data_IF_640082287480
#
_entry.id   IF_640082287480
#
_cell.length_a   1.000
_cell.length_b   1.000
_cell.length_c   1.000
_cell.angle_alpha   90.00
_cell.angle_beta   90.00
_cell.angle_gamma   90.00
#
_symmetry.space_group_name_H-M   'P 1'
#
loop_
_entity.id
_entity.type
_entity.pdbx_description
1 polymer ?
#
# COMPACT_ATOMS: atom_id res chain seq x y z
N UNK A 1 8.83 -5.62 -16.99
CA UNK A 1 10.14 -4.94 -16.00
C UNK A 1 9.64 -4.98 -14.50
N UNK A 2 8.56 -4.21 -14.19
CA UNK A 2 8.09 -4.10 -12.60
C UNK A 2 7.50 -5.00 -11.79
N UNK A 3 6.71 -5.87 -12.90
CA UNK A 3 6.29 -7.46 -12.42
C UNK A 3 7.56 -8.14 -11.72
N UNK A 4 8.81 -7.96 -12.83
CA UNK A 4 9.69 -8.93 -12.67
C UNK A 4 10.49 -8.66 -11.25
N UNK A 5 10.26 -7.32 -10.87
CA UNK A 5 10.99 -6.55 -9.65
C UNK A 5 10.33 -7.27 -8.75
N UNK A 6 9.28 -7.55 -8.33
CA UNK A 6 7.96 -7.67 -7.65
C UNK A 6 8.79 -8.99 -7.18
N UNK A 7 8.39 -9.69 -8.26
CA UNK A 7 8.71 -11.60 -8.10
C UNK A 7 9.99 -11.30 -7.84
N UNK A 8 11.04 -10.77 -7.84
CA UNK A 8 12.58 -11.00 -7.53
C UNK A 8 12.53 -10.99 -5.90
N UNK A 9 11.62 -9.81 -5.68
CA UNK A 9 11.33 -9.70 -3.98
C UNK A 9 10.51 -10.49 -3.46
N UNK A 10 9.30 -10.94 -3.97
CA UNK A 10 8.81 -12.14 -3.48
C UNK A 10 9.61 -13.60 -3.17
N UNK A 11 10.30 -13.94 -3.97
CA UNK A 11 11.15 -15.12 -4.30
C UNK A 11 12.44 -14.70 -3.23
N UNK A 12 12.99 -13.29 -2.87
CA UNK A 12 14.08 -13.50 -2.06
C UNK A 12 13.40 -13.52 -0.48
N UNK A 13 12.37 -13.34 -0.09
CA UNK A 13 11.69 -13.33 1.12
C UNK A 13 10.95 -14.47 1.12
N UNK A 14 10.82 -15.60 0.58
CA UNK A 14 10.54 -17.13 0.20
C UNK A 14 12.22 -17.76 0.61
N UNK A 15 13.28 -17.23 -0.21
CA UNK A 15 14.56 -17.56 0.17
C UNK A 15 14.59 -17.84 1.66
N UNK A 16 14.76 -16.34 1.60
CA UNK A 16 15.15 -16.04 3.59
C UNK A 16 14.82 -16.98 4.05
N UNK A 17 13.23 -17.05 4.13
CA UNK A 17 11.87 -18.03 4.91
C UNK A 17 12.64 -19.04 5.14
N UNK A 18 13.35 -19.74 3.44
CA UNK A 18 13.14 -21.20 4.18
C UNK A 18 14.76 -21.80 4.22
N UNK A 19 16.16 -20.78 4.02
CA UNK A 19 17.33 -21.11 4.32
C UNK A 19 17.80 -20.24 5.15
N UNK A 20 17.29 -19.64 6.20
CA UNK A 20 17.68 -18.63 7.02
C UNK A 20 18.71 -17.87 6.62
N UNK A 21 18.72 -17.79 5.57
CA UNK A 21 20.29 -16.60 4.90
C UNK A 21 19.79 -15.51 5.42
N UNK A 22 20.68 -14.69 5.75
CA UNK A 22 20.21 -13.54 6.23
C UNK A 22 20.57 -12.32 4.82
N UNK A 23 20.47 -12.18 3.50
CA UNK A 23 20.47 -11.06 2.31
C UNK A 23 19.55 -10.63 2.46
N UNK A 24 19.02 -10.31 3.40
CA UNK A 24 17.88 -9.29 3.42
C UNK A 24 17.68 -7.76 3.28
N UNK A 25 17.35 -7.35 1.95
CA UNK A 25 17.30 -6.15 1.45
C UNK A 25 15.77 -5.17 1.03
N UNK A 26 15.45 -4.84 2.20
CA UNK A 26 14.50 -4.05 2.06
C UNK A 26 14.19 -3.43 0.40
N UNK A 27 13.18 -2.87 -0.17
CA UNK A 27 12.82 -2.51 -1.23
C UNK A 27 13.41 -1.54 -1.09
N UNK A 28 14.01 0.02 -1.95
CA UNK A 28 14.60 0.97 -2.38
C UNK A 28 13.44 1.45 -1.87
N UNK A 29 13.23 2.88 -1.32
CA UNK A 29 12.09 4.22 -1.05
C UNK A 29 11.63 4.14 -2.66
N UNK A 30 12.86 4.87 -3.74
CA UNK A 30 12.41 5.02 -4.60
C UNK A 30 12.26 3.83 -5.53
N UNK A 31 11.78 2.80 -5.10
CA UNK A 31 11.21 2.02 -5.96
C UNK A 31 9.91 1.29 -5.28
N UNK A 32 9.62 1.65 -4.29
CA UNK A 32 8.51 1.71 -3.48
C UNK A 32 7.10 2.74 -3.76
N UNK A 33 7.44 4.24 -3.54
CA UNK A 33 6.85 5.10 -3.96
C UNK A 33 6.40 5.10 -5.05
N UNK A 34 7.44 4.64 -6.36
CA UNK A 34 6.70 4.53 -8.17
C UNK A 34 5.76 3.49 -7.92
N UNK A 35 5.58 2.33 -7.00
CA UNK A 35 4.79 1.36 -7.27
C UNK A 35 3.69 1.58 -6.74
N UNK A 36 3.54 2.75 -5.61
CA UNK A 36 2.60 3.34 -5.17
C UNK A 36 1.80 3.95 -6.01
N UNK A 37 2.00 4.76 -7.05
CA UNK A 37 1.33 5.72 -8.11
C UNK A 37 1.59 4.88 -9.45
N UNK A 38 1.90 3.72 -9.42
CA UNK A 38 1.42 2.44 -10.94
C UNK A 38 0.22 2.58 -11.32
N UNK A 39 0.03 2.73 -12.73
CA UNK A 39 -1.50 2.21 -12.60
C UNK A 39 -2.17 0.97 -12.93
N UNK A 40 -1.64 0.22 -12.23
CA UNK A 40 -1.52 -1.55 -12.43
C UNK A 40 -2.22 -1.96 -10.66
N UNK A 41 -3.61 -2.01 -10.44
CA UNK A 41 -3.90 -2.41 -9.05
C UNK A 41 -3.03 -3.90 -8.62
N UNK A 42 -2.76 -4.80 -9.45
CA UNK A 42 -1.87 -6.01 -8.80
C UNK A 42 -0.71 -5.32 -8.89
N UNK A 43 0.10 -4.24 -9.48
CA UNK A 43 1.33 -4.03 -8.73
C UNK A 43 1.10 -3.10 -7.42
N UNK A 44 0.45 -2.81 -7.52
CA UNK A 44 -0.47 -1.79 -5.49
C UNK A 44 -1.19 -2.93 -4.41
N UNK A 45 -1.59 -4.17 -5.13
CA UNK A 45 -1.76 -5.29 -4.27
C UNK A 45 -0.51 -5.97 -3.58
N UNK A 46 0.41 -6.25 -5.09
CA UNK A 46 1.71 -7.49 -4.61
C UNK A 46 2.91 -6.31 -3.86
N UNK A 47 2.65 -5.21 -4.05
CA UNK A 47 3.76 -4.24 -2.98
C UNK A 47 2.68 -4.56 -1.82
N UNK A 48 1.52 -4.32 -1.49
CA UNK A 48 1.03 -4.66 0.27
C UNK A 48 1.32 -5.81 0.19
N UNK A 49 1.38 -7.18 -0.03
CA UNK A 49 1.49 -8.49 0.15
C UNK A 49 3.18 -8.27 0.90
N UNK A 50 4.02 -8.26 -0.31
CA UNK A 50 5.78 -7.89 0.52
C UNK A 50 5.76 -7.06 1.27
N UNK A 51 5.22 -6.10 1.56
CA UNK A 51 5.14 -5.62 3.17
C UNK A 51 4.81 -6.24 4.17
N UNK A 52 3.61 -7.24 4.17
CA UNK A 52 3.50 -7.76 4.88
C UNK A 52 4.49 -9.22 5.14
N UNK A 53 4.62 -9.89 3.97
CA UNK A 53 5.68 -10.82 4.76
C UNK A 53 7.07 -10.52 5.04
N UNK A 54 7.54 -9.68 4.92
CA UNK A 54 8.59 -8.90 5.67
C UNK A 54 8.10 -8.86 6.92
N UNK A 55 7.16 -8.01 7.64
CA UNK A 55 6.97 -8.24 8.85
C UNK A 55 6.71 -9.96 9.38
N UNK A 56 6.60 -11.07 8.92
CA UNK A 56 6.58 -12.33 9.03
C UNK A 56 8.10 -12.71 8.61
N UNK A 57 8.83 -12.41 8.18
CA UNK A 57 10.83 -12.67 8.16
C UNK A 57 11.04 -11.86 9.01
N UNK A 58 10.93 -11.03 9.58
CA UNK A 58 11.50 -10.04 10.80
C UNK A 58 11.08 -10.87 12.04
N UNK A 59 9.86 -11.18 12.25
CA UNK A 59 9.54 -12.18 13.18
C UNK A 59 10.20 -13.34 13.39
N UNK A 60 10.29 -14.05 12.06
CA UNK A 60 11.24 -15.67 12.21
C UNK A 60 12.06 -14.96 12.79
N UNK A 61 13.50 -14.36 11.71
CA UNK A 61 14.56 -13.94 11.91
C UNK A 61 14.74 -13.59 13.19
N UNK A 62 13.56 -13.03 14.03
CA UNK A 62 14.33 -12.62 15.66
C UNK A 62 14.24 -14.04 16.38
N UNK A 63 12.87 -14.53 16.10
CA UNK A 63 12.76 -15.69 16.93
C UNK A 63 14.54 -17.00 16.37
N UNK A 64 14.93 -16.85 15.48
CA UNK A 64 16.32 -17.49 15.29
C UNK A 64 17.31 -16.98 15.93
N UNK A 65 17.20 -16.02 16.67
CA UNK A 65 18.26 -14.72 16.94
C UNK A 65 19.47 -14.76 15.91
N UNK A 66 19.34 -14.32 14.91
CA UNK A 66 19.90 -13.72 14.15
C UNK A 66 21.12 -12.95 14.26
N UNK A 67 22.47 -12.98 13.96
CA UNK A 67 23.40 -11.90 14.14
C UNK A 67 23.05 -10.67 13.62
N UNK A 68 22.12 -10.37 12.73
CA UNK A 68 21.92 -9.23 11.92
C UNK A 68 20.88 -8.47 12.22
N UNK A 69 21.50 -6.94 12.68
CA UNK A 69 20.87 -6.00 13.53
C UNK A 69 19.88 -5.58 12.51
N UNK A 70 18.51 -6.10 12.76
CA UNK A 70 17.34 -6.08 12.07
C UNK A 70 16.70 -4.49 12.55
N UNK A 71 17.21 -3.64 13.40
CA UNK A 71 16.25 -2.86 13.86
C UNK A 71 16.32 -2.03 12.56
N UNK A 72 17.14 -1.35 12.01
CA UNK A 72 17.34 -0.41 11.05
C UNK A 72 16.27 -0.69 9.67
N UNK A 73 16.47 -2.02 9.82
CA UNK A 73 15.49 -2.50 8.46
C UNK A 73 14.07 -2.35 8.93
N UNK A 74 13.54 -2.63 9.98
CA UNK A 74 12.00 -2.79 10.59
C UNK A 74 11.58 -1.60 10.72
N UNK A 75 12.81 -0.35 11.39
CA UNK A 75 12.35 0.53 11.57
C UNK A 75 11.64 1.64 10.26
N UNK A 76 12.67 1.08 8.73
CA UNK A 76 12.40 1.31 7.68
C UNK A 76 10.85 0.74 7.17
N UNK A 77 11.19 -0.56 7.26
CA UNK A 77 9.72 -1.01 6.60
C UNK A 77 8.40 -0.23 7.77
N UNK A 78 8.27 0.04 8.97
CA UNK A 78 7.13 0.68 9.22
C UNK A 78 7.00 1.99 8.83
N UNK A 79 8.38 2.94 8.71
CA UNK A 79 7.45 4.00 7.78
C UNK A 79 7.13 3.65 6.10
N UNK A 80 6.95 2.50 5.49
CA UNK A 80 6.24 2.19 4.33
C UNK A 80 5.15 1.71 4.35
N UNK A 81 4.62 1.01 5.78
CA UNK A 81 3.53 0.26 6.15
C UNK A 81 2.73 1.30 6.60
N UNK A 82 3.55 2.96 6.78
CA UNK A 82 2.64 3.83 7.61
C UNK A 82 2.11 4.64 6.39
N UNK A 83 3.33 4.91 5.03
CA UNK A 83 2.90 5.72 3.99
C UNK A 83 1.87 5.00 2.93
N UNK A 84 2.05 3.59 3.05
CA UNK A 84 1.26 2.97 1.88
C UNK A 84 -0.05 3.58 2.34
N UNK A 85 -0.07 3.27 3.97
CA UNK A 85 -1.78 3.40 4.73
C UNK A 85 -2.22 4.82 4.60
N UNK A 86 -1.34 5.96 4.69
CA UNK A 86 -1.63 7.01 4.71
C UNK A 86 -2.59 7.51 3.15
N UNK A 87 -1.68 6.85 2.53
CA UNK A 87 -1.88 6.86 0.67
C UNK A 87 -3.01 6.33 0.17
N UNK A 88 -3.17 5.51 0.54
CA UNK A 88 -4.19 4.45 -0.22
C UNK A 88 -5.63 4.37 0.72
N UNK A 89 -5.29 4.53 2.19
CA UNK A 89 -6.73 4.86 3.02
C UNK A 89 -7.02 5.74 4.03
N UNK A 90 -5.87 6.65 4.02
CA UNK A 90 -5.90 7.56 5.25
C UNK A 90 -6.36 9.07 4.91
N UNK A 91 -6.06 9.13 3.25
CA UNK A 91 -6.21 10.41 2.35
C UNK A 91 -5.35 11.57 2.65
N UNK A 92 -4.11 10.66 3.34
CA UNK A 92 -2.61 11.76 3.85
C UNK A 92 -1.61 11.43 2.66
N UNK A 93 -1.63 11.05 1.10
CA UNK A 93 -0.65 11.20 0.52
C UNK A 93 0.67 12.46 0.31
N UNK A 94 -0.22 13.41 0.33
CA UNK A 94 0.39 15.00 0.56
C UNK A 94 0.36 15.41 1.42
N UNK A 95 -0.18 15.02 3.17
CA UNK A 95 -0.31 15.33 4.41
C UNK A 95 1.37 15.99 4.92
N UNK A 96 2.31 16.72 5.00
CA UNK A 96 3.98 16.72 4.89
C UNK A 96 3.83 16.90 6.04
N UNK A 97 2.87 17.48 7.28
CA UNK A 97 2.83 17.70 8.44
C UNK A 97 3.24 16.57 9.26
N UNK A 98 2.89 15.18 8.88
CA UNK A 98 3.14 13.87 9.60
C UNK A 98 4.14 12.97 9.01
N UNK A 99 5.03 13.95 8.08
CA UNK A 99 6.25 12.99 7.17
C UNK A 99 7.72 13.12 8.30
N UNK A 100 8.17 11.99 8.32
CA UNK A 100 9.48 11.89 7.92
C UNK A 100 10.57 11.52 7.61
N UNK A 101 11.59 12.25 7.78
CA UNK A 101 12.58 12.05 6.64
C UNK A 101 13.00 11.47 6.00
N UNK A 102 12.54 9.64 6.20
CA UNK A 102 12.63 8.37 5.69
C UNK A 102 11.46 8.42 5.02
N UNK A 103 10.16 9.32 4.77
CA UNK A 103 9.34 8.78 3.70
C UNK A 103 9.05 8.71 2.40
N UNK A 104 8.77 7.85 1.94
CA UNK A 104 8.33 7.53 0.52
C UNK A 104 7.51 8.34 -0.16
N UNK A 105 6.47 8.94 0.43
CA UNK A 105 5.59 9.85 0.45
C UNK A 105 5.73 11.36 -0.27
N UNK A 106 5.11 11.98 -0.87
CA UNK A 106 5.94 13.26 -2.08
C UNK A 106 5.67 14.39 -0.34
N UNK A 107 7.09 14.95 -0.70
CA UNK A 107 8.13 15.83 0.04
C UNK A 107 7.71 17.14 -0.29
N UNK A 108 6.68 17.78 -1.01
CA UNK A 108 6.14 19.10 -1.74
C UNK A 108 4.64 19.48 -0.59
N UNK A 109 4.71 20.74 -1.30
CA UNK A 109 3.20 21.12 -0.61
C UNK A 109 2.52 21.13 -2.41
N UNK A 110 1.75 20.30 -2.37
CA UNK A 110 0.72 20.32 -3.43
C UNK A 110 -0.04 21.40 -3.69
N UNK A 111 -0.53 21.71 -3.05
CA UNK A 111 -1.06 23.34 -2.89
C UNK A 111 -0.25 24.24 -3.64
N UNK A 112 0.81 24.17 -3.58
CA UNK A 112 1.99 25.13 -4.44
C UNK A 112 2.16 25.08 -6.22
N UNK A 113 1.42 24.07 -6.26
CA UNK A 113 1.45 23.65 -7.94
C UNK A 113 0.27 24.50 -8.68
N UNK A 114 0.04 25.18 -10.00
CA UNK A 114 -0.41 25.54 -9.99
C UNK A 114 -1.82 24.98 -11.03
N UNK A 115 -2.99 25.28 -10.69
CA UNK A 115 -4.14 24.63 -10.93
C UNK A 115 -4.95 23.93 -10.27
N UNK A 116 -4.18 23.57 -8.67
CA UNK A 116 -4.70 22.70 -7.64
C UNK A 116 -5.15 23.17 -6.71
N UNK A 117 -6.33 23.40 -6.26
CA UNK A 117 -7.33 23.87 -5.73
C UNK A 117 -8.10 23.17 -4.97
N UNK A 118 -8.58 22.01 -5.15
CA UNK A 118 -8.98 21.31 -4.13
C UNK A 118 -8.34 20.46 -3.17
N UNK A 119 -8.92 20.51 -2.37
CA UNK A 119 -8.62 19.40 -0.83
C UNK A 119 -8.27 18.32 -1.44
N UNK A 120 -9.56 17.56 -2.44
CA UNK A 120 -10.08 16.52 -3.03
C UNK A 120 -8.66 15.48 -3.49
N UNK A 121 -7.36 16.41 -3.89
CA UNK A 121 -5.98 16.03 -4.40
C UNK A 121 -5.74 15.08 -3.32
N UNK A 122 -5.91 15.21 -1.97
CA UNK A 122 -5.23 14.48 -0.63
C UNK A 122 -6.05 13.08 -1.02
N UNK A 123 -7.18 12.81 -1.48
CA UNK A 123 -7.55 11.43 -1.68
C UNK A 123 -7.24 10.79 -3.25
N UNK A 124 -6.29 11.42 -3.97
CA UNK A 124 -6.17 10.83 -5.03
C UNK A 124 -5.49 9.43 -5.58
N UNK A 125 -4.63 9.15 -4.45
CA UNK A 125 -4.05 7.98 -4.28
C UNK A 125 -4.68 6.98 -3.31
N UNK A 126 -5.63 7.15 -3.11
CA UNK A 126 -6.57 6.40 -2.03
C UNK A 126 -7.21 5.38 -3.39
N UNK A 127 -7.43 4.06 -2.80
CA UNK A 127 -8.24 2.63 -3.19
C UNK A 127 -9.55 3.32 -3.78
N UNK A 128 -10.02 4.27 -3.67
CA UNK A 128 -11.42 4.87 -4.37
C UNK A 128 -11.57 5.78 -5.23
N UNK A 129 -9.95 6.42 -5.74
CA UNK A 129 -9.77 7.73 -6.57
C UNK A 129 -8.75 7.37 -7.13
N UNK A 130 -7.52 6.32 -7.08
CA UNK A 130 -6.35 5.70 -7.71
C UNK A 130 -6.49 5.18 -8.88
N UNK A 131 -6.10 6.04 -9.98
CA UNK A 131 -6.28 5.60 -11.30
C UNK A 131 -6.45 4.16 -11.37
N UNK A 132 -5.67 3.03 -10.63
CA UNK A 132 -5.59 1.93 -10.90
C UNK A 132 -6.52 1.02 -10.76
N UNK A 133 -7.36 1.42 -9.51
CA UNK A 133 -9.00 1.08 -9.47
C UNK A 133 -9.85 1.79 -10.03
N UNK A 134 -10.18 2.49 -10.77
CA UNK A 134 -11.08 3.19 -11.29
C UNK A 134 -12.09 2.28 -11.74
N UNK A 135 -11.84 1.51 -12.75
CA UNK A 135 -12.10 0.31 -13.12
C UNK A 135 -13.22 -0.25 -11.97
N UNK A 136 -12.21 -0.87 -11.16
CA UNK A 136 -13.00 -1.89 -9.84
C UNK A 136 -14.03 -0.89 -9.47
N UNK A 137 -13.84 0.32 -9.12
CA UNK A 137 -14.69 1.41 -8.63
C UNK A 137 -15.77 1.47 -9.41
N UNK A 138 -16.18 1.45 -10.58
CA UNK A 138 -17.00 1.80 -11.83
C UNK A 138 -17.63 0.19 -11.99
N UNK A 139 -17.15 -0.96 -11.78
CA UNK A 139 -17.43 -1.87 -11.64
C UNK A 139 -18.51 -2.94 -10.66
N UNK A 140 -17.74 -2.18 -9.24
CA UNK A 140 -18.70 -2.11 -7.93
C UNK A 140 -19.78 -1.63 -7.86
N UNK A 141 -19.62 -0.06 -8.45
CA UNK A 141 -20.93 0.83 -8.38
C UNK A 141 -21.94 0.38 -8.96
N UNK A 142 -21.91 -0.85 -10.47
CA UNK A 142 -22.44 -0.84 -11.48
C UNK A 142 -23.19 -2.20 -10.51
N UNK A 143 -22.53 -2.80 -9.96
CA UNK A 143 -23.23 -4.11 -9.42
C UNK A 143 -24.04 -3.50 -8.36
N UNK A 144 -23.40 -2.39 -7.03
CA UNK A 144 -23.88 -2.41 -5.99
C UNK A 144 -25.41 -1.36 -6.18
N UNK A 145 -25.50 -0.52 -7.18
CA UNK A 145 -25.91 1.08 -7.43
C UNK A 145 -26.60 0.68 -8.22
N UNK A 146 -27.91 1.49 -8.78
CA UNK A 146 -28.59 2.17 -9.54
C UNK A 146 -27.72 3.28 -10.43
N UNK A 147 -27.98 3.27 -11.47
CA UNK A 147 -27.56 4.27 -12.61
C UNK A 147 -27.39 5.65 -12.09
N UNK A 148 -28.60 6.22 -11.49
CA UNK A 148 -28.69 7.34 -11.05
C UNK A 148 -28.01 7.52 -9.94
N UNK A 149 -27.35 7.12 -8.91
CA UNK A 149 -26.73 6.75 -7.60
C UNK A 149 -25.16 6.43 -7.68
N UNK A 150 -24.60 6.83 -8.77
CA UNK A 150 -22.91 6.23 -9.41
C UNK A 150 -21.99 7.10 -8.94
N UNK A 151 -21.73 7.17 -7.67
CA UNK A 151 -20.50 8.24 -6.93
C UNK A 151 -19.57 7.35 -6.25
N UNK A 152 -18.28 7.74 -6.58
CA UNK A 152 -16.95 7.19 -5.76
C UNK A 152 -17.04 7.41 -4.10
N UNK A 153 -17.90 8.77 -3.78
CA UNK A 153 -17.83 8.78 -2.62
C UNK A 153 -18.72 8.15 -1.82
N UNK A 154 -19.12 7.05 -2.51
CA UNK A 154 -20.17 6.15 -1.55
C UNK A 154 -19.76 5.42 -1.19
N UNK A 155 -18.55 4.75 -1.82
CA UNK A 155 -17.95 3.67 -1.37
C UNK A 155 -17.46 3.97 0.25
N UNK A 156 -17.41 5.15 0.66
CA UNK A 156 -17.00 5.83 1.42
C UNK A 156 -17.75 5.19 2.63
N UNK A 157 -19.12 5.24 2.49
CA UNK A 157 -20.00 4.64 3.04
C UNK A 157 -20.07 3.00 3.62
N UNK A 158 -19.58 2.33 2.44
CA UNK A 158 -19.90 0.74 2.22
C UNK A 158 -18.80 0.26 2.30
N UNK A 159 -17.23 0.71 2.93
CA UNK A 159 -16.30 0.33 2.84
C UNK A 159 -16.08 -1.05 2.60
N UNK A 160 -16.22 -1.51 3.49
CA UNK A 160 -16.20 -3.10 4.25
C UNK A 160 -16.58 -4.07 2.60
N UNK A 161 -18.14 -3.85 2.27
CA UNK A 161 -18.56 -4.09 0.80
C UNK A 161 -17.53 -4.39 0.12
N UNK A 162 -16.45 -2.99 -0.79
CA UNK A 162 -16.29 -2.89 -1.45
C UNK A 162 -14.57 -3.61 -1.58
N UNK A 163 -14.27 -3.57 -0.20
CA UNK A 163 -12.77 -4.35 0.14
C UNK A 163 -13.11 -6.27 -0.04
N UNK A 164 -14.68 -6.13 0.45
CA UNK A 164 -14.74 -7.83 0.35
C UNK A 164 -14.64 -7.92 -1.82
N UNK A 165 -15.44 -6.95 -2.18
CA UNK A 165 -15.27 -7.32 -3.76
C UNK A 165 -13.67 -6.94 -4.52
N UNK A 166 -13.21 -6.15 -3.86
CA UNK A 166 -11.36 -6.09 -4.33
C UNK A 166 -10.70 -7.01 -3.74
N UNK A 167 -11.34 -8.05 -2.52
CA UNK A 167 -10.62 -9.48 -2.69
C UNK A 167 -11.44 -10.48 -3.36
N UNK A 168 -12.45 -10.23 -3.90
CA UNK A 168 -12.91 -11.15 -4.89
C UNK A 168 -12.42 -11.24 -6.09
N UNK A 169 -11.35 -10.46 -6.19
CA UNK A 169 -10.74 -9.82 -7.50
C UNK A 169 -9.40 -10.06 -7.48
N UNK A 170 -9.21 -10.82 -6.62
CA UNK A 170 -7.72 -11.14 -6.56
C UNK A 170 -6.94 -10.15 -6.08
N UNK A 171 -7.73 -8.94 -5.16
CA UNK A 171 -6.53 -7.94 -4.50
C UNK A 171 -6.38 -8.53 -3.40
N UNK A 172 -5.94 -9.31 -2.96
CA UNK A 172 -5.93 -9.98 -1.27
C UNK A 172 -4.84 -9.63 -0.64
N UNK A 173 -3.95 -9.23 -1.71
CA UNK A 173 -2.90 -8.49 -0.45
C UNK A 173 -2.99 -7.02 -0.39
N UNK A 174 -3.68 -6.34 -0.84
CA UNK A 174 -4.73 -5.03 -0.64
C UNK A 174 -5.25 -4.99 0.54
N UNK A 175 -5.83 -6.03 0.36
CA UNK A 175 -7.07 -5.96 1.83
C UNK A 175 -6.50 -6.76 2.68
N UNK A 176 -5.57 -7.57 2.79
CA UNK A 176 -4.47 -8.02 4.09
C UNK A 176 -4.05 -7.01 4.56
N UNK A 177 -3.66 -6.45 3.90
CA UNK A 177 -2.42 -4.90 4.46
C UNK A 177 -3.34 -4.13 5.04
N UNK A 178 -4.45 -3.62 4.65
CA UNK A 178 -5.29 -2.41 5.43
C UNK A 178 -6.50 -3.18 6.03
N UNK A 179 -6.61 -4.41 6.30
CA UNK A 179 -7.26 -4.81 7.88
C UNK A 179 -6.45 -5.26 8.68
N UNK A 180 -5.12 -5.85 8.18
CA UNK A 180 -3.96 -5.65 10.03
C UNK A 180 -3.81 -4.21 10.18
N UNK A 181 -3.98 -3.01 9.53
CA UNK A 181 -3.99 -1.57 10.20
C UNK A 181 -4.82 -1.33 10.41
N UNK A 182 -6.19 -1.60 10.68
CA UNK A 182 -7.62 -1.34 11.06
C UNK A 182 -7.52 -2.25 12.41
N UNK A 183 -6.89 -3.52 12.87
CA UNK A 183 -7.33 -4.01 14.11
C UNK A 183 -6.38 -3.81 14.95
N UNK A 184 -5.23 -2.61 14.70
CA UNK A 184 -4.08 -2.41 15.25
C UNK A 184 -4.47 -0.74 15.64
N UNK A 185 -5.85 0.07 15.31
CA UNK A 185 -5.57 1.46 15.73
C UNK A 185 -7.59 1.37 16.74
N UNK A 186 -7.83 0.30 17.01
CA UNK A 186 -8.99 -0.30 18.32
C UNK A 186 -8.31 -0.89 19.09
#
# INVERSE_FOLDING_TARGET
MVHFCLWFQEQLLITVLNTNFPLLTIPSPEFVSRLIVSNQCTVISRLCRIILDYSSVFQNLKKLQTPYKLDKHIKKLNVYVLDVCNALWRYKAFDTAQQTSDSILFDFDIFSIPGIRSKSVTSSLSVCHHQAFLGHVLLYLRKEMPESRRHSSLIRINRKRYFQFLRDQELGGLTDFISRLQTKTE
#
